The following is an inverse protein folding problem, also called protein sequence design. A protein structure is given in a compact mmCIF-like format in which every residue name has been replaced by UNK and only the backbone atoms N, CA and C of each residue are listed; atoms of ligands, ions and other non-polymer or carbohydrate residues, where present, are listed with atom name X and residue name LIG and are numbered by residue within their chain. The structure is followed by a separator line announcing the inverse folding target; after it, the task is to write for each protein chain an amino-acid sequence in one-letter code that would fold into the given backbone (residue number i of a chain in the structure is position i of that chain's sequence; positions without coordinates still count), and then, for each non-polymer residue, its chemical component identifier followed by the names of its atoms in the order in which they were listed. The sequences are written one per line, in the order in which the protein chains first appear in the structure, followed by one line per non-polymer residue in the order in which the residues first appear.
data_IF_726802926010
#
_entry.id   IF_726802926010
#
_cell.length_a   1.000
_cell.length_b   1.000
_cell.length_c   1.000
_cell.angle_alpha   90.00
_cell.angle_beta   90.00
_cell.angle_gamma   90.00
#
_symmetry.space_group_name_H-M   'P 1'
#
loop_
_entity.id
_entity.type
_entity.pdbx_description
1 polymer ?
#
# COMPACT_ATOMS: atom_id res chain seq x y z
N UNK A 1 -8.00 9.32 14.63
CA UNK A 1 -8.88 9.57 13.65
C UNK A 1 -8.71 8.25 12.72
N UNK A 2 -10.04 8.04 12.47
CA UNK A 2 -10.39 6.59 11.70
C UNK A 2 -9.71 7.20 10.37
N UNK A 3 -9.19 6.41 9.36
CA UNK A 3 -9.63 6.58 7.84
C UNK A 3 -10.48 5.97 7.42
N UNK A 4 -10.88 7.48 6.15
CA UNK A 4 -12.00 7.00 5.03
C UNK A 4 -11.77 5.62 4.67
N UNK A 5 -12.85 5.03 4.32
CA UNK A 5 -13.09 3.90 2.65
C UNK A 5 -11.97 4.06 1.82
N UNK A 6 -11.95 5.61 0.89
CA UNK A 6 -11.61 5.82 -0.03
C UNK A 6 -9.87 6.12 0.47
N UNK A 7 -9.94 6.31 1.37
CA UNK A 7 -8.29 7.24 1.91
C UNK A 7 -7.25 5.17 2.08
N UNK A 8 -7.98 4.00 2.29
CA UNK A 8 -7.82 3.18 2.47
C UNK A 8 -7.48 2.41 1.36
N UNK A 9 -8.41 2.43 0.45
CA UNK A 9 -7.87 1.75 -0.52
C UNK A 9 -7.16 2.52 -1.65
N UNK A 10 -7.21 3.97 -1.54
CA UNK A 10 -5.84 4.75 -2.23
C UNK A 10 -4.42 4.18 -1.81
N UNK A 11 -4.07 4.37 -0.05
CA UNK A 11 -3.29 4.20 0.55
C UNK A 11 -2.70 2.54 0.38
N UNK A 12 -3.55 1.25 0.31
CA UNK A 12 -3.43 0.28 -0.15
C UNK A 12 -3.01 -0.42 -1.25
N UNK A 13 -2.94 0.72 -2.39
CA UNK A 13 -2.22 0.82 -3.61
C UNK A 13 -0.98 1.25 -3.73
N UNK A 14 -0.76 2.08 -2.31
CA UNK A 14 0.49 3.14 -2.67
C UNK A 14 0.22 4.22 -3.43
N UNK A 15 -0.73 4.51 -3.50
CA UNK A 15 -1.37 5.54 -5.00
C UNK A 15 -1.20 7.27 -3.68
N UNK A 16 -0.95 8.18 -4.60
CA UNK A 16 -0.47 9.58 -4.11
C UNK A 16 -1.78 10.36 -4.45
N UNK A 17 -2.75 11.02 -3.58
CA UNK A 17 -3.69 11.63 -3.80
C UNK A 17 -3.78 12.66 -5.44
N UNK A 18 -2.24 12.98 -6.00
CA UNK A 18 -2.40 13.28 -7.45
C UNK A 18 -2.33 12.26 -8.65
N UNK A 19 -2.33 11.00 -8.31
CA UNK A 19 -2.66 10.20 -9.34
C UNK A 19 -3.62 9.87 -9.11
N UNK A 20 -4.49 9.47 -7.88
CA UNK A 20 -5.83 9.41 -8.30
C UNK A 20 -6.72 10.48 -8.59
N UNK A 21 -6.36 11.50 -8.74
CA UNK A 21 -6.85 12.50 -9.18
C UNK A 21 -7.26 12.44 -10.84
N UNK A 22 -5.78 12.08 -11.56
CA UNK A 22 -5.59 11.81 -12.76
C UNK A 22 -6.54 10.66 -13.12
N UNK A 23 -6.47 9.80 -12.69
CA UNK A 23 -7.57 8.22 -12.68
C UNK A 23 -8.67 8.68 -12.81
N UNK A 24 -9.32 9.02 -11.66
CA UNK A 24 -11.15 9.56 -11.72
C UNK A 24 -11.12 10.38 -12.80
N UNK A 25 -10.69 11.38 -13.41
CA UNK A 25 -10.82 12.34 -14.27
C UNK A 25 -11.04 13.71 -13.24
N UNK A 26 -10.67 13.82 -11.81
CA UNK A 26 -10.92 14.70 -11.24
C UNK A 26 -10.59 15.95 -10.30
N UNK A 27 -10.60 16.84 -10.07
CA UNK A 27 -9.58 17.52 -9.38
C UNK A 27 -8.69 16.98 -8.09
N UNK A 28 -7.37 17.74 -7.56
CA UNK A 28 -6.94 17.21 -6.43
C UNK A 28 -7.56 17.36 -5.01
N UNK A 29 -8.05 18.70 -5.31
CA UNK A 29 -8.95 18.80 -4.29
C UNK A 29 -10.50 18.24 -3.88
N UNK A 30 -11.35 17.96 -4.55
CA UNK A 30 -12.09 17.04 -4.74
C UNK A 30 -11.52 15.84 -3.79
N UNK A 31 -10.48 15.22 -4.61
CA UNK A 31 -10.03 13.79 -4.60
C UNK A 31 -9.16 13.97 -2.46
N UNK A 32 -9.22 15.30 -2.15
CA UNK A 32 -8.41 15.96 -0.92
C UNK A 32 -9.56 15.83 0.43
N UNK A 33 -10.22 16.41 0.06
CA UNK A 33 -11.53 16.41 0.30
C UNK A 33 -12.40 14.90 0.73
N UNK A 34 -12.61 13.94 -0.34
CA UNK A 34 -12.34 12.57 0.20
C UNK A 34 -11.63 11.82 1.23
N UNK A 35 -10.73 12.12 0.79
CA UNK A 35 -9.83 11.45 1.76
C UNK A 35 -9.77 11.94 3.08
N UNK A 36 -10.00 13.05 3.13
CA UNK A 36 -10.29 13.44 4.65
C UNK A 36 -11.80 13.42 5.09
N UNK A 37 -12.96 12.33 4.56
CA UNK A 37 -14.08 12.52 4.50
C UNK A 37 -15.00 13.57 4.79
N UNK A 38 -14.67 15.05 3.98
CA UNK A 38 -15.34 16.11 3.86
C UNK A 38 -16.17 15.72 3.06
N UNK A 39 -15.89 15.05 1.76
CA UNK A 39 -16.96 14.18 1.15
C UNK A 39 -16.83 12.48 0.60
N UNK A 40 -18.09 12.03 0.43
CA UNK A 40 -18.34 10.94 0.41
C UNK A 40 -17.82 10.27 -0.81
N UNK A 41 -17.00 9.15 -0.64
CA UNK A 41 -16.90 8.32 -2.17
C UNK A 41 -17.82 7.85 -2.91
N UNK A 42 -18.44 8.16 -4.39
CA UNK A 42 -19.20 7.90 -4.97
C UNK A 42 -19.37 6.39 -5.65
N UNK A 43 -20.62 6.17 -6.22
CA UNK A 43 -20.49 4.90 -7.13
C UNK A 43 -19.14 5.09 -8.00
N UNK A 44 -19.10 6.55 -8.53
CA UNK A 44 -18.61 6.22 -10.04
C UNK A 44 -16.66 6.08 -9.56
N UNK A 45 -16.60 6.43 -8.22
CA UNK A 45 -15.08 6.65 -7.50
C UNK A 45 -14.69 4.99 -7.69
N UNK A 46 -15.86 4.51 -7.05
CA UNK A 46 -15.82 2.60 -6.28
C UNK A 46 -15.78 2.06 -7.90
N UNK A 47 -16.21 2.35 -9.03
CA UNK A 47 -16.54 1.70 -10.27
C UNK A 47 -15.14 1.67 -11.01
N UNK A 48 -14.49 2.99 -10.85
CA UNK A 48 -13.21 3.26 -11.24
C UNK A 48 -11.92 2.61 -10.26
N UNK A 49 -12.16 2.81 -9.37
CA UNK A 49 -11.03 1.94 -8.05
C UNK A 49 -10.87 0.27 -8.52
N UNK A 50 -12.28 0.08 -8.59
CA UNK A 50 -12.73 -1.47 -9.07
C UNK A 50 -11.77 -1.95 -10.50
N UNK A 51 -11.95 -1.18 -11.29
CA UNK A 51 -11.25 -1.45 -12.47
C UNK A 51 -9.86 -1.14 -12.56
N UNK A 52 -9.23 -0.80 -11.51
CA UNK A 52 -8.21 -0.32 -11.28
C UNK A 52 -7.12 -1.74 -10.44
N UNK A 53 -8.58 -2.13 -9.89
CA UNK A 53 -7.95 -2.96 -8.71
C UNK A 53 -8.13 -4.45 -9.10
N UNK A 54 -8.60 -4.54 -10.62
CA UNK A 54 -8.98 -5.93 -11.27
C UNK A 54 -7.85 -5.55 -12.44
N UNK A 55 -7.28 -4.62 -12.81
CA UNK A 55 -6.33 -4.60 -13.73
C UNK A 55 -4.82 -4.89 -13.29
N UNK A 56 -4.72 -4.07 -12.04
CA UNK A 56 -3.64 -4.84 -10.57
C UNK A 56 -3.47 -6.52 -11.08
N UNK A 57 -4.75 -6.95 -10.46
CA UNK A 57 -4.70 -8.24 -10.11
C UNK A 57 -4.61 -9.33 -11.02
N UNK A 58 -4.65 -8.63 -12.23
CA UNK A 58 -4.62 -9.35 -13.81
C UNK A 58 -3.25 -9.34 -14.43
N UNK A 59 -2.36 -8.50 -13.50
CA UNK A 59 -0.48 -7.91 -13.79
C UNK A 59 -1.07 -7.27 -15.40
N UNK A 60 -1.85 -6.41 -16.01
CA UNK A 60 -1.92 -5.55 -16.50
C UNK A 60 -1.72 -4.12 -15.91
N UNK A 61 -0.47 -4.08 -16.14
CA UNK A 61 0.02 -2.48 -14.90
C UNK A 61 0.61 -1.66 -16.09
N UNK A 62 0.51 -1.53 -17.15
CA UNK A 62 1.51 -0.96 -18.38
C UNK A 62 0.51 -0.06 -18.33
N UNK A 63 1.41 1.51 -18.22
CA UNK A 63 1.10 2.78 -17.82
C UNK A 63 0.61 3.42 -16.81
N UNK A 64 0.41 2.21 -15.60
CA UNK A 64 0.31 2.34 -14.51
C UNK A 64 1.15 3.51 -13.33
N UNK A 65 0.75 3.97 -12.28
CA UNK A 65 1.61 5.08 -11.60
C UNK A 65 2.64 3.87 -10.59
N UNK A 66 3.85 3.91 -10.35
CA UNK A 66 4.60 2.88 -9.77
C UNK A 66 4.08 2.24 -8.53
N UNK A 67 2.98 2.87 -7.30
CA UNK A 67 2.09 1.91 -6.80
C UNK A 67 1.30 0.85 -7.43
N UNK A 68 0.76 1.03 -8.34
CA UNK A 68 -0.01 -0.33 -8.79
C UNK A 68 0.88 -1.51 -9.25
N UNK A 69 2.01 -0.98 -9.85
CA UNK A 69 2.97 -1.71 -10.21
C UNK A 69 3.54 -2.79 -9.26
N UNK A 70 3.97 -1.84 -8.13
CA UNK A 70 4.39 -2.45 -6.92
C UNK A 70 3.63 -3.32 -6.46
N UNK A 71 2.27 -3.31 -6.15
CA UNK A 71 0.90 -3.78 -5.60
C UNK A 71 0.95 -5.15 -6.04
N UNK A 72 0.55 -5.10 -7.95
CA UNK A 72 0.23 -6.23 -8.67
C UNK A 72 1.73 -6.92 -8.78
N UNK A 73 3.15 -6.47 -8.15
CA UNK A 73 4.45 -7.39 -7.91
C UNK A 73 4.00 -8.27 -6.75
N UNK A 74 3.18 -7.26 -5.68
CA UNK A 74 3.11 -7.84 -4.00
C UNK A 74 1.83 -9.11 -4.27
N UNK A 75 1.49 -8.65 -4.86
CA UNK A 75 0.40 -9.85 -5.31
C UNK A 75 0.41 -11.00 -5.75
N UNK A 76 1.78 -11.27 -6.80
CA UNK A 76 2.27 -12.24 -7.78
C UNK A 76 3.30 -13.06 -6.87
N UNK A 77 4.01 -11.69 -5.71
CA UNK A 77 5.11 -12.66 -4.41
C UNK A 77 3.93 -13.17 -4.01
N UNK A 78 2.67 -13.03 -3.42
CA UNK A 78 1.90 -13.75 -2.87
C UNK A 78 1.23 -14.93 -2.97
N UNK A 79 1.26 -14.46 -4.12
CA UNK A 79 0.49 -15.91 -4.90
C UNK A 79 1.98 -16.69 -4.97
N UNK A 80 2.77 -16.81 -4.65
CA UNK A 80 4.00 -17.36 -5.55
C UNK A 80 4.44 -17.64 -7.10
N UNK A 81 3.51 -16.78 -7.68
CA UNK A 81 3.99 -16.84 -8.92
C UNK A 81 5.13 -16.04 -8.93
N UNK A 82 5.90 -15.07 -7.84
CA UNK A 82 7.00 -14.65 -8.40
C UNK A 82 7.62 -14.91 -6.98
N UNK A 83 9.03 -14.81 -7.20
CA UNK A 83 10.10 -15.11 -5.56
C UNK A 83 10.20 -13.67 -4.88
N UNK A 84 10.26 -13.30 -3.74
CA UNK A 84 10.93 -12.65 -3.06
C UNK A 84 12.62 -12.38 -3.55
N UNK A 85 12.84 -11.44 -3.97
CA UNK A 85 14.62 -11.50 -4.15
C UNK A 85 14.92 -11.98 -2.94
N UNK A 86 15.01 -13.34 -2.55
CA UNK A 86 15.60 -13.82 -1.20
C UNK A 86 16.93 -13.38 -1.15
N UNK A 87 17.57 -12.79 -0.21
CA UNK A 87 19.22 -12.37 0.03
C UNK A 87 19.79 -13.48 -0.84
N UNK A 88 20.93 -13.75 -1.24
CA UNK A 88 21.45 -14.80 -1.65
C UNK A 88 21.49 -15.96 -0.54
N UNK A 89 21.58 -16.70 -0.47
CA UNK A 89 21.68 -18.13 0.08
C UNK A 89 23.31 -17.82 0.67
N UNK A 90 23.34 -17.26 2.08
CA UNK A 90 25.10 -17.70 2.48
C UNK A 90 25.24 -16.85 3.62
N UNK A 91 24.54 -15.37 3.88
CA UNK A 91 24.59 -14.30 5.11
C UNK A 91 22.88 -14.88 5.88
N UNK A 92 23.80 -15.71 7.07
CA UNK A 92 22.78 -16.12 7.88
C UNK A 92 22.57 -14.40 8.51
N UNK A 93 21.08 -14.66 8.79
CA UNK A 93 19.99 -13.38 9.38
C UNK A 93 20.48 -13.56 10.66
N UNK A 94 21.81 -12.47 11.12
CA UNK A 94 21.56 -11.99 12.66
C UNK A 94 20.65 -11.63 13.33
N UNK A 95 19.89 -12.64 14.18
CA UNK A 95 18.79 -12.08 15.06
C UNK A 95 19.81 -11.35 16.26
N UNK A 96 19.31 -10.06 16.16
CA UNK A 96 19.65 -9.23 17.36
C UNK A 96 19.77 -9.81 18.66
N UNK A 97 20.81 -10.26 19.66
CA UNK A 97 20.25 -10.93 20.39
C UNK A 97 19.63 -9.86 21.21
N UNK A 98 18.73 -10.36 22.03
CA UNK A 98 18.21 -9.75 23.10
C UNK A 98 18.94 -9.24 23.73
N UNK A 99 18.35 -7.52 23.50
CA UNK A 99 19.29 -6.74 24.97
C UNK A 99 17.94 -7.23 26.03
N UNK A 100 19.09 -7.96 27.05
CA UNK A 100 19.29 -8.18 28.00
C UNK A 100 18.47 -7.06 29.39
N UNK A 101 17.94 -5.78 29.54
CA UNK A 101 18.58 -5.28 30.44
C UNK A 101 18.84 -5.64 31.98
N UNK A 102 19.68 -5.60 32.12
CA UNK A 102 20.02 -5.82 33.72
C UNK A 102 20.08 -4.62 34.55
N UNK A 103 18.79 -5.03 34.97
CA UNK A 103 17.73 -4.04 35.72
C UNK A 103 18.55 -3.85 37.01
N UNK A 104 19.22 -3.19 37.78
CA UNK A 104 19.37 -2.55 39.07
C UNK A 104 18.66 -3.52 40.19
N UNK A 105 19.36 -4.82 41.01
CA UNK A 105 18.46 -4.80 42.15
C UNK A 105 19.31 -5.23 43.10
N UNK A 106 19.31 -4.47 44.34
CA UNK A 106 20.08 -4.88 46.03
C UNK A 106 21.47 -4.39 46.55
N UNK A 107 20.85 -3.48 46.75
CA UNK A 107 21.60 -3.02 48.38
C UNK A 107 21.97 -4.03 48.85
N UNK A 108 23.25 -2.61 49.33
CA UNK A 108 23.83 -3.22 51.39
C UNK A 108 24.17 -1.31 51.75
#
# INVERSE_FOLDING_TARGET
MSKTVFANCVAAVGLSLAEVAKILGQSLSMVQKKSQGQRAMTQADADALSVLWHRIRQEDVQGLPEGAVSMSHALRVLRGAAGVDAPRRGRPIRVAEPVVDEEDDAEE
#
